data_IF_437197648814
#
_entry.id   IF_437197648814
#
_cell.length_a   1.000
_cell.length_b   1.000
_cell.length_c   1.000
_cell.angle_alpha   90.00
_cell.angle_beta   90.00
_cell.angle_gamma   90.00
#
_symmetry.space_group_name_H-M   'P 1'
#
loop_
_entity.id
_entity.type
_entity.pdbx_description
1 polymer ?
#
# COMPACT_ATOMS: atom_id res chain seq x y z
N UNK A 1 -13.17 2.04 13.78
CA UNK A 1 -14.34 1.25 13.58
C UNK A 1 -13.23 -0.09 13.18
N UNK A 2 -14.12 -1.62 13.59
CA UNK A 2 -13.52 -2.75 13.47
C UNK A 2 -14.19 -3.76 12.50
N UNK A 3 -13.37 -4.16 10.97
CA UNK A 3 -13.72 -4.69 10.21
C UNK A 3 -14.77 -5.66 10.60
N UNK A 4 -15.66 -6.15 10.44
CA UNK A 4 -16.64 -7.50 10.88
C UNK A 4 -16.80 -8.40 9.60
N UNK A 5 -17.55 -9.50 9.98
CA UNK A 5 -18.36 -10.52 8.83
C UNK A 5 -19.37 -9.44 8.38
N UNK A 6 -20.41 -8.59 9.25
CA UNK A 6 -21.53 -7.71 8.57
C UNK A 6 -21.68 -7.30 7.03
N UNK A 7 -20.32 -6.66 6.98
CA UNK A 7 -19.39 -6.23 5.98
C UNK A 7 -19.51 -6.96 4.57
N UNK A 8 -19.22 -8.37 4.86
CA UNK A 8 -19.09 -8.73 4.00
C UNK A 8 -20.56 -9.74 3.81
N UNK A 9 -21.26 -8.72 2.71
CA UNK A 9 -22.54 -8.60 2.01
C UNK A 9 -22.20 -10.26 1.06
N UNK A 10 -23.44 -10.70 0.27
CA UNK A 10 -23.13 -11.70 -0.59
C UNK A 10 -23.08 -11.23 -1.91
N UNK A 11 -22.42 -10.09 -2.23
CA UNK A 11 -21.85 -9.78 -3.42
C UNK A 11 -20.45 -9.36 -3.31
N UNK A 12 -19.39 -9.65 -1.95
CA UNK A 12 -18.51 -9.06 -2.31
C UNK A 12 -17.71 -10.54 -2.12
N UNK A 13 -16.76 -10.55 -3.52
CA UNK A 13 -15.75 -11.85 -3.96
C UNK A 13 -14.31 -11.15 -3.71
N UNK A 14 -14.13 -10.28 -3.26
CA UNK A 14 -12.54 -9.69 -3.30
C UNK A 14 -12.69 -8.26 -1.88
N UNK A 15 -11.33 -8.58 -1.06
CA UNK A 15 -11.05 -7.81 -0.12
C UNK A 15 -9.78 -7.45 -0.70
N UNK A 16 -9.90 -5.93 -0.95
CA UNK A 16 -7.97 -5.39 -1.05
C UNK A 16 -7.76 -4.76 -0.08
N UNK A 17 -6.94 -5.04 1.03
CA UNK A 17 -6.05 -4.72 2.16
C UNK A 17 -5.25 -3.58 1.71
N UNK A 18 -5.16 -2.15 2.12
CA UNK A 18 -4.16 -1.00 2.23
C UNK A 18 -3.50 -1.91 2.74
N UNK A 19 -1.98 -1.72 3.47
CA UNK A 19 -1.04 -2.36 4.13
C UNK A 19 -0.34 -0.78 5.13
N UNK A 20 -0.34 0.29 4.90
CA UNK A 20 0.67 1.15 5.48
C UNK A 20 -0.19 1.93 6.56
N UNK A 21 -0.64 2.18 7.69
CA UNK A 21 -1.56 2.44 8.08
C UNK A 21 -3.23 1.54 8.68
N UNK A 22 -3.03 0.46 7.82
CA UNK A 22 -3.87 -0.12 8.06
C UNK A 22 -3.94 -1.53 8.84
N UNK A 23 -3.11 -2.38 8.29
CA UNK A 23 -2.59 -3.54 8.88
C UNK A 23 -1.72 -3.74 10.42
N UNK A 24 -1.34 -2.46 10.11
CA UNK A 24 -0.49 -1.91 11.36
C UNK A 24 -0.58 -0.11 11.50
N UNK A 25 -0.82 0.70 12.75
CA UNK A 25 -1.00 1.69 12.95
C UNK A 25 0.33 2.77 13.06
N UNK A 26 0.46 2.96 11.89
CA UNK A 26 1.88 3.80 11.93
C UNK A 26 1.97 4.79 11.96
N UNK A 27 1.35 5.16 13.61
CA UNK A 27 1.85 6.50 14.25
C UNK A 27 3.23 6.90 14.70
N UNK A 28 3.82 7.87 14.08
CA UNK A 28 5.43 7.85 14.53
C UNK A 28 5.99 7.35 13.44
N UNK A 29 6.07 6.76 12.19
CA UNK A 29 6.83 6.26 11.57
C UNK A 29 7.55 7.16 10.87
N UNK A 30 7.27 8.49 10.97
CA UNK A 30 8.00 9.39 9.56
C UNK A 30 9.36 10.12 10.83
N UNK A 31 8.88 9.98 12.07
CA UNK A 31 9.92 10.77 13.27
C UNK A 31 11.03 9.45 13.69
N UNK A 32 10.51 8.09 13.47
CA UNK A 32 11.48 6.92 13.58
C UNK A 32 12.47 7.04 12.91
N UNK A 33 12.06 6.74 11.53
CA UNK A 33 12.63 7.08 9.87
C UNK A 33 13.79 7.65 10.30
N UNK A 34 13.35 9.35 10.74
CA UNK A 34 14.46 10.31 10.63
C UNK A 34 15.34 10.31 11.76
N UNK A 35 14.91 9.92 12.74
CA UNK A 35 16.12 8.85 13.90
C UNK A 35 17.49 7.99 13.56
N UNK A 36 16.42 7.30 12.74
CA UNK A 36 17.50 6.12 12.21
C UNK A 36 18.18 6.60 11.59
N UNK A 37 18.11 7.54 10.70
CA UNK A 37 18.61 8.03 9.55
C UNK A 37 18.71 9.51 9.21
N UNK A 38 19.53 10.05 10.14
CA UNK A 38 19.43 11.50 10.52
C UNK A 38 19.73 12.80 9.05
N UNK A 39 20.91 11.88 8.94
CA UNK A 39 21.73 12.57 7.86
C UNK A 39 20.83 12.70 6.29
N UNK A 40 20.18 11.45 6.27
CA UNK A 40 18.69 11.56 4.92
C UNK A 40 17.66 12.06 5.04
N UNK A 41 17.37 12.86 5.94
CA UNK A 41 16.16 13.91 5.86
C UNK A 41 15.82 14.63 4.45
N UNK A 42 17.30 15.01 4.25
CA UNK A 42 16.37 15.71 2.46
C UNK A 42 15.56 14.86 1.74
N UNK A 43 16.40 13.79 1.61
CA UNK A 43 16.22 12.57 0.84
C UNK A 43 14.17 12.15 1.22
N UNK A 44 14.49 11.69 2.21
CA UNK A 44 12.99 11.45 3.03
C UNK A 44 12.09 12.61 2.96
N UNK A 45 12.56 13.91 2.72
CA UNK A 45 11.67 14.92 2.54
C UNK A 45 10.78 15.11 0.88
N UNK A 46 12.14 14.61 -0.02
CA UNK A 46 11.82 14.71 -0.94
C UNK A 46 11.35 13.73 -1.87
N UNK A 47 11.39 12.35 -1.07
CA UNK A 47 10.38 11.35 -1.13
C UNK A 47 8.73 11.67 -1.00
N UNK A 48 8.45 11.98 0.09
CA UNK A 48 7.04 12.41 0.42
C UNK A 48 6.71 13.54 -0.57
N UNK A 49 7.55 14.68 -0.61
CA UNK A 49 7.15 14.98 -1.96
C UNK A 49 6.59 15.07 -2.96
N UNK A 50 7.51 14.04 -3.83
CA UNK A 50 7.28 13.37 -4.76
C UNK A 50 5.72 12.32 -4.84
N UNK A 51 5.77 11.55 -3.47
CA UNK A 51 4.63 10.88 -3.31
C UNK A 51 3.66 11.34 -2.97
N UNK A 52 3.56 12.87 -2.91
CA UNK A 52 2.23 13.91 -2.60
C UNK A 52 1.89 14.23 -3.99
N UNK A 53 3.16 14.78 -4.78
CA UNK A 53 2.83 15.13 -6.35
C UNK A 53 2.58 14.07 -7.06
N UNK A 54 2.70 12.64 -7.25
CA UNK A 54 2.48 11.65 -8.21
C UNK A 54 1.35 11.03 -7.55
N UNK A 55 0.49 11.25 -6.04
CA UNK A 55 -0.73 10.71 -5.67
C UNK A 55 -1.78 10.57 -7.15
N UNK A 56 -2.54 9.78 -7.14
CA UNK A 56 -3.72 9.41 -8.16
C UNK A 56 -3.23 9.27 -9.84
N UNK A 57 -1.57 9.48 -10.15
CA UNK A 57 -1.34 9.29 -11.03
C UNK A 57 -0.86 7.86 -11.72
N UNK A 58 -1.24 7.37 -12.88
CA UNK A 58 -1.47 6.33 -13.66
C UNK A 58 -0.69 6.15 -14.65
N UNK A 59 0.91 5.77 -14.47
CA UNK A 59 2.04 5.56 -15.54
C UNK A 59 1.93 4.54 -16.31
N UNK A 60 1.50 3.68 -16.53
CA UNK A 60 1.06 2.55 -17.43
C UNK A 60 1.52 1.12 -16.48
N UNK A 61 2.94 1.34 -16.59
CA UNK A 61 3.96 0.41 -15.37
C UNK A 61 4.62 0.74 -15.12
N UNK A 62 5.70 -0.22 -14.07
CA UNK A 62 6.34 0.41 -13.23
C UNK A 62 7.79 0.53 -13.77
N UNK A 63 8.26 0.08 -14.94
CA UNK A 63 9.39 1.10 -15.17
C UNK A 63 9.13 2.39 -15.37
N UNK A 64 8.03 2.80 -16.34
CA UNK A 64 7.78 4.38 -16.30
C UNK A 64 7.79 4.65 -15.27
N UNK A 65 6.34 4.31 -13.93
CA UNK A 65 6.78 4.85 -12.94
C UNK A 65 7.85 5.49 -12.15
N UNK A 66 8.62 4.02 -11.68
CA UNK A 66 9.71 4.61 -10.64
C UNK A 66 11.16 5.42 -11.98
N UNK A 67 10.92 5.46 -13.10
CA UNK A 67 11.75 6.31 -13.82
C UNK A 67 11.28 7.91 -13.62
N UNK A 68 10.21 8.03 -13.58
CA UNK A 68 8.89 8.91 -13.21
C UNK A 68 9.13 9.77 -11.85
N UNK A 69 9.07 9.00 -11.38
CA UNK A 69 9.02 8.66 -9.80
C UNK A 69 10.79 9.50 -9.24
N UNK A 70 11.76 8.51 -9.46
CA UNK A 70 12.91 9.71 -9.32
C UNK A 70 13.70 10.63 -10.04
N UNK A 71 13.32 10.41 -11.32
CA UNK A 71 13.41 12.34 -11.94
C UNK A 71 12.42 13.52 -11.07
N UNK A 72 11.26 12.86 -10.63
CA UNK A 72 10.65 14.28 -10.00
C UNK A 72 10.98 14.28 -8.28
N UNK A 73 11.73 13.26 -7.44
CA UNK A 73 12.05 13.41 -6.32
C UNK A 73 13.84 14.12 -6.82
N UNK A 74 14.84 13.98 -7.80
CA UNK A 74 15.84 14.62 -7.95
C UNK A 74 15.63 15.84 -8.14
N UNK A 75 14.33 16.60 -8.65
CA UNK A 75 14.18 18.19 -8.50
C UNK A 75 13.98 18.35 -6.83
N UNK A 76 13.44 17.96 -6.48
CA UNK A 76 13.32 18.56 -4.67
C UNK A 76 14.65 18.44 -4.29
N UNK A 77 15.64 17.03 -4.14
CA UNK A 77 16.73 17.18 -3.72
C UNK A 77 18.26 17.59 -4.16
N UNK A 78 18.37 18.22 -5.34
CA UNK A 78 19.22 17.69 -6.26
C UNK A 78 20.23 16.84 -6.31
N UNK A 79 19.82 15.40 -6.68
CA UNK A 79 20.41 14.13 -6.20
C UNK A 79 20.26 13.34 -7.77
N UNK A 80 21.19 12.28 -8.63
CA UNK A 80 21.01 11.81 -9.40
C UNK A 80 19.88 10.90 -9.26
N UNK A 81 19.07 10.59 -10.12
CA UNK A 81 17.83 9.92 -10.48
C UNK A 81 18.04 8.44 -9.58
N UNK A 82 19.82 8.18 -10.37
CA UNK A 82 19.94 6.38 -9.83
C UNK A 82 20.64 6.48 -8.83
N UNK A 83 21.36 7.24 -8.05
CA UNK A 83 21.48 7.61 -6.91
C UNK A 83 20.33 7.64 -5.72
N UNK A 84 19.41 8.22 -6.09
CA UNK A 84 18.10 8.13 -5.33
C UNK A 84 17.22 6.65 -5.36
N UNK A 85 17.38 6.06 -6.64
CA UNK A 85 16.61 5.18 -6.58
C UNK A 85 17.58 3.53 -5.82
N UNK A 86 19.08 3.63 -6.04
CA UNK A 86 19.83 2.80 -4.97
C UNK A 86 19.44 3.48 -3.37
N UNK A 87 19.23 4.17 -3.45
CA UNK A 87 19.02 4.69 -2.00
C UNK A 87 17.92 4.24 -1.12
N UNK A 88 16.84 4.10 -1.98
CA UNK A 88 15.90 4.18 -2.11
C UNK A 88 15.25 2.23 -1.66
N UNK A 89 16.06 1.26 -2.89
CA UNK A 89 15.85 -0.01 -2.52
C UNK A 89 16.89 -0.43 -1.72
N UNK A 90 18.20 0.13 -1.44
CA UNK A 90 19.49 -0.17 -0.32
C UNK A 90 19.09 0.11 1.02
N UNK A 91 18.17 1.56 1.61
CA UNK A 91 18.38 2.11 2.64
C UNK A 91 16.61 2.07 2.79
N UNK A 92 15.96 3.21 2.24
CA UNK A 92 15.09 4.01 2.51
C UNK A 92 13.54 2.11 3.18
N UNK A 93 13.76 1.62 2.18
CA UNK A 93 12.56 0.69 2.09
C UNK A 93 13.08 -0.57 3.42
N UNK A 94 14.16 -0.79 3.68
CA UNK A 94 15.07 -1.97 4.37
C UNK A 94 14.90 -0.95 5.91
N UNK A 95 14.97 -0.24 5.92
CA UNK A 95 14.83 0.42 7.24
C UNK A 95 13.09 0.99 7.38
N UNK A 96 12.31 1.56 6.64
CA UNK A 96 11.05 1.17 6.93
C UNK A 96 10.82 -0.40 7.43
N UNK A 97 10.86 -1.45 6.76
CA UNK A 97 10.49 -2.70 7.01
C UNK A 97 11.20 -3.02 8.62
N UNK A 98 12.46 -2.86 8.74
CA UNK A 98 13.40 -2.46 10.06
C UNK A 98 12.79 -2.43 11.34
N UNK A 99 12.26 -1.03 10.98
CA UNK A 99 11.01 0.32 11.71
C UNK A 99 9.54 -0.84 12.08
N UNK A 100 9.08 -1.17 11.23
CA UNK A 100 8.10 -1.89 11.10
C UNK A 100 8.11 -3.41 12.56
N UNK A 101 9.06 -3.84 12.00
CA UNK A 101 9.46 -5.03 12.79
C UNK A 101 9.68 -5.07 14.36
N UNK A 102 10.25 -4.08 14.16
CA UNK A 102 10.86 -3.35 15.60
C UNK A 102 9.67 -2.57 16.50
N UNK A 103 8.21 -1.66 15.83
CA UNK A 103 7.71 -0.95 16.77
C UNK A 103 6.52 -1.22 16.35
N UNK A 104 5.99 -2.29 15.43
CA UNK A 104 4.73 -1.91 15.18
C UNK A 104 3.82 -3.87 15.37
N UNK A 105 3.07 -3.19 15.66
CA UNK A 105 2.14 -5.12 15.65
C UNK A 105 0.93 -4.95 14.88
N UNK A 106 0.78 -6.31 14.10
CA UNK A 106 -0.36 -6.39 13.69
C UNK A 106 -1.58 -5.96 14.08
N UNK A 107 -2.85 -5.52 13.55
CA UNK A 107 -4.09 -4.96 14.38
C UNK A 107 -4.79 -6.70 14.38
N UNK A 108 -5.30 -6.17 15.79
CA UNK A 108 -5.79 -7.08 16.49
C UNK A 108 -7.20 -8.17 15.73
N UNK A 109 -7.90 -7.30 14.98
CA UNK A 109 -9.30 -7.92 14.03
C UNK A 109 -8.41 -8.30 12.87
N UNK A 110 -7.38 -8.28 12.43
CA UNK A 110 -6.86 -8.69 10.95
C UNK A 110 -7.50 -10.20 10.71
N UNK A 111 -6.88 -11.36 11.78
CA UNK A 111 -6.64 -12.90 11.89
C UNK A 111 -8.25 -13.43 11.76
N UNK A 112 -9.32 -12.44 12.55
CA UNK A 112 -10.70 -13.34 12.62
C UNK A 112 -11.38 -12.48 11.46
N UNK A 113 -11.02 -11.24 10.53
CA UNK A 113 -11.65 -10.67 9.82
C UNK A 113 -11.66 -11.48 8.09
N UNK A 114 -9.95 -12.11 8.27
CA UNK A 114 -9.25 -13.05 7.06
C UNK A 114 -10.31 -14.26 7.20
N UNK A 115 -10.51 -14.95 8.25
CA UNK A 115 -10.46 -16.10 8.42
C UNK A 115 -12.56 -16.03 8.03
N UNK A 116 -13.20 -15.02 8.21
CA UNK A 116 -14.37 -14.66 7.86
C UNK A 116 -14.31 -14.96 6.51
N UNK A 117 -13.32 -14.10 5.98
CA UNK A 117 -13.56 -13.71 4.08
C UNK A 117 -13.27 -15.43 3.66
N UNK A 118 -11.87 -15.74 3.77
CA UNK A 118 -11.81 -17.63 3.68
C UNK A 118 -13.06 -17.92 4.01
N UNK A 119 -14.07 -18.12 4.70
CA UNK A 119 -15.13 -19.12 5.17
C UNK A 119 -16.23 -18.80 4.26
N UNK A 120 -16.05 -17.73 3.62
CA UNK A 120 -16.82 -17.60 2.35
C UNK A 120 -16.33 -17.24 1.33
N UNK A 121 -15.15 -17.91 0.90
CA UNK A 121 -14.53 -18.14 -0.22
C UNK A 121 -14.21 -17.01 -0.85
N UNK A 122 -14.08 -15.35 0.03
CA UNK A 122 -13.89 -14.45 -0.67
C UNK A 122 -12.17 -14.26 -1.11
N UNK A 123 -11.73 -14.02 -1.96
CA UNK A 123 -10.00 -13.46 -2.54
C UNK A 123 -10.03 -12.24 -1.44
N UNK A 124 -8.37 -12.70 -0.95
CA UNK A 124 -7.93 -11.75 -0.31
C UNK A 124 -6.34 -11.17 -1.01
N UNK A 125 -6.40 -9.41 -1.40
CA UNK A 125 -5.41 -8.83 -2.21
C UNK A 125 -4.86 -8.32 -1.15
N UNK A 126 -3.09 -8.15 -0.85
CA UNK A 126 -2.79 -6.17 -0.61
C UNK A 126 -2.10 -5.73 -1.81
N UNK A 127 -2.51 -4.02 -1.46
CA UNK A 127 -1.98 -3.16 -2.41
C UNK A 127 -1.86 -2.07 -1.66
N UNK A 128 -0.58 -1.60 -1.52
CA UNK A 128 0.34 -0.69 -0.65
C UNK A 128 1.15 0.43 -1.81
N UNK A 129 0.74 1.40 -1.23
CA UNK A 129 1.31 2.65 -2.13
C UNK A 129 2.68 2.19 -2.13
N UNK A 130 3.47 1.60 -1.31
CA UNK A 130 5.07 1.48 -0.96
C UNK A 130 5.41 0.01 -1.27
N UNK A 131 6.78 -0.31 -1.77
CA UNK A 131 7.07 -1.12 -2.55
C UNK A 131 7.45 -2.13 -1.08
N UNK A 132 8.48 -3.34 -1.54
CA UNK A 132 9.03 -4.14 0.09
C UNK A 132 7.42 -4.73 0.61
N UNK A 133 6.55 -5.43 -0.17
CA UNK A 133 5.26 -5.32 0.67
C UNK A 133 5.46 -6.67 1.40
N UNK A 134 5.85 -7.60 0.77
CA UNK A 134 6.26 -9.02 1.29
C UNK A 134 7.13 -9.15 2.70
N UNK A 135 7.94 -8.07 2.66
CA UNK A 135 9.12 -8.40 3.76
C UNK A 135 8.28 -7.45 4.91
N UNK A 136 7.58 -6.18 4.43
CA UNK A 136 6.51 -5.48 5.36
C UNK A 136 5.32 -6.30 6.21
N UNK A 137 5.16 -7.25 5.36
CA UNK A 137 4.23 -8.42 5.67
C UNK A 137 4.66 -9.41 6.24
N UNK A 138 5.09 -10.07 6.62
CA UNK A 138 6.58 -10.81 7.05
C UNK A 138 7.31 -10.28 8.42
N UNK A 139 7.75 -8.61 8.28
CA UNK A 139 7.91 -7.92 9.42
C UNK A 139 6.66 -7.51 10.30
N UNK A 140 5.41 -7.96 10.32
CA UNK A 140 4.09 -7.92 10.91
C UNK A 140 4.13 -9.45 10.98
N UNK A 141 4.79 -10.60 10.76
CA UNK A 141 4.39 -11.56 11.22
C UNK A 141 3.28 -12.44 10.39
N UNK A 142 2.91 -12.11 9.42
CA UNK A 142 1.97 -12.25 8.32
C UNK A 142 2.37 -13.11 7.35
N UNK A 143 2.02 -14.12 7.28
CA UNK A 143 2.09 -15.08 5.92
C UNK A 143 1.68 -14.34 4.97
N UNK A 144 2.59 -14.28 3.50
CA UNK A 144 2.14 -13.61 2.09
C UNK A 144 1.33 -14.72 1.48
N UNK A 145 1.27 -16.01 1.94
CA UNK A 145 0.36 -16.75 0.93
C UNK A 145 -1.10 -17.00 1.81
N UNK A 146 -1.37 -16.16 2.62
CA UNK A 146 -3.13 -15.54 3.43
C UNK A 146 -3.40 -15.19 2.39
N UNK A 147 -2.74 -14.37 0.96
CA UNK A 147 -3.35 -13.96 0.50
C UNK A 147 -3.61 -14.21 -1.46
N UNK A 148 -4.24 -14.08 -1.78
CA UNK A 148 -4.22 -14.44 -3.59
C UNK A 148 -3.42 -13.96 -4.29
N UNK A 149 -2.65 -12.52 -3.97
CA UNK A 149 -2.06 -11.42 -4.35
C UNK A 149 -1.74 -10.45 -3.51
N UNK A 150 -0.21 -10.33 -3.62
CA UNK A 150 0.42 -9.27 -2.67
C UNK A 150 1.18 -8.83 -3.71
N UNK A 151 0.89 -7.20 -3.96
CA UNK A 151 1.26 -6.21 -4.97
C UNK A 151 1.62 -4.86 -4.55
N UNK A 152 2.37 -3.96 -4.99
CA UNK A 152 2.17 -2.42 -4.51
C UNK A 152 1.78 -1.67 -5.86
N UNK A 153 1.10 -0.43 -5.74
CA UNK A 153 0.54 0.25 -6.60
C UNK A 153 1.99 0.68 -7.37
N UNK A 154 3.09 1.16 -7.48
CA UNK A 154 4.62 1.00 -7.71
C UNK A 154 4.46 0.39 -9.16
N UNK A 155 4.02 -1.67 -8.82
CA UNK A 155 4.29 -2.25 -9.81
C UNK A 155 3.59 -2.37 -10.79
N UNK A 156 1.69 -1.63 -10.72
CA UNK A 156 0.94 -1.63 -11.19
C UNK A 156 1.14 -0.65 -12.72
N UNK A 157 2.12 0.45 -12.13
CA UNK A 157 2.60 1.64 -12.89
C UNK A 157 1.53 2.91 -12.15
N UNK A 158 1.47 2.80 -10.67
CA UNK A 158 0.21 4.52 -10.07
C UNK A 158 0.70 4.61 -8.95
N UNK A 159 -0.16 5.61 -8.38
CA UNK A 159 -0.19 5.63 -6.95
C UNK A 159 -1.83 5.84 -6.41
N UNK A 160 -2.39 5.28 -5.86
CA UNK A 160 -3.74 5.28 -4.76
C UNK A 160 -4.05 6.77 -4.85
N UNK A 161 -4.78 7.68 -5.64
CA UNK A 161 -6.56 6.72 -5.82
C UNK A 161 -6.57 6.70 -7.32
N UNK A 162 -5.65 6.23 -7.66
CA UNK A 162 -5.55 5.97 -9.54
C UNK A 162 -6.86 4.92 -9.83
N UNK A 163 -7.38 4.64 -9.95
CA UNK A 163 -9.03 3.70 -10.60
C UNK A 163 -8.71 2.30 -11.52
N UNK A 164 -7.53 2.99 -12.30
CA UNK A 164 -7.00 1.94 -13.11
C UNK A 164 -6.00 0.39 -12.67
N UNK A 165 -5.37 0.68 -11.10
CA UNK A 165 -5.10 0.09 -10.11
C UNK A 165 -5.84 -0.81 -9.73
N UNK A 166 -7.21 -0.45 -8.95
CA UNK A 166 -7.93 -1.07 -8.35
C UNK A 166 -8.80 -2.14 -9.70
N UNK A 167 -8.92 -1.33 -10.90
CA UNK A 167 -9.42 -2.36 -12.45
C UNK A 167 -8.75 -3.46 -12.23
N UNK A 168 -7.10 -2.80 -12.22
CA UNK A 168 -6.08 -4.30 -12.80
C UNK A 168 -6.39 -5.51 -11.63
N UNK A 169 -6.53 -4.87 -10.62
CA UNK A 169 -6.66 -5.98 -9.75
C UNK A 169 -7.68 -7.03 -9.87
N UNK A 170 -9.11 -6.24 -9.81
CA UNK A 170 -10.03 -7.02 -9.75
C UNK A 170 -10.44 -7.47 -10.90
N UNK A 171 -9.56 -7.46 -12.56
CA UNK A 171 -9.35 -8.49 -13.13
C UNK A 171 -8.38 -9.21 -13.25
N UNK A 172 -7.19 -9.01 -12.86
CA UNK A 172 -6.51 -9.95 -12.30
C UNK A 172 -7.07 -11.32 -11.47
N UNK A 173 -8.06 -11.28 -10.69
CA UNK A 173 -9.23 -11.76 -9.60
C UNK A 173 -10.21 -12.17 -10.15
N UNK A 174 -10.75 -12.17 -11.47
CA UNK A 174 -11.74 -12.43 -12.05
C UNK A 174 -13.03 -12.43 -11.60
N UNK A 175 -13.22 -10.82 -10.97
CA UNK A 175 -14.42 -10.30 -10.27
C UNK A 175 -14.78 -8.50 -11.17
N UNK A 176 -15.52 -8.29 -10.76
CA UNK A 176 -16.19 -6.67 -11.03
C UNK A 176 -15.44 -6.10 -10.14
N UNK A 177 -15.08 -4.45 -10.50
CA UNK A 177 -15.11 -3.90 -9.18
C UNK A 177 -15.99 -3.62 -8.60
N UNK A 178 -17.40 -3.68 -9.00
CA UNK A 178 -18.40 -3.70 -7.78
C UNK A 178 -18.38 -4.48 -6.71
N UNK A 179 -17.76 -5.72 -7.31
CA UNK A 179 -18.29 -6.99 -5.86
C UNK A 179 -16.39 -6.98 -5.18
N UNK A 180 -16.04 -5.89 -5.37
CA UNK A 180 -15.05 -5.09 -4.20
C UNK A 180 -14.48 -4.30 -2.60
N UNK A 181 -14.10 -4.74 -2.14
CA UNK A 181 -14.46 -4.17 -0.67
C UNK A 181 -12.61 -3.85 -0.33
N UNK A 182 -12.85 -2.41 -0.40
CA UNK A 182 -11.28 -1.80 -0.30
C UNK A 182 -11.57 -1.35 1.10
N UNK A 183 -10.43 -2.20 1.82
CA UNK A 183 -9.94 -1.95 3.68
C UNK A 183 -8.52 -1.26 3.64
N UNK A 184 -8.90 0.24 3.94
CA UNK A 184 -8.15 1.01 4.21
C UNK A 184 -7.75 2.46 5.34
N UNK A 185 -7.17 2.97 5.53
CA UNK A 185 -6.62 4.13 7.02
C UNK A 185 -6.99 5.40 6.26
N UNK A 186 -7.21 5.49 4.83
CA UNK A 186 -7.22 7.38 4.33
C UNK A 186 -8.42 7.08 3.47
N UNK A 187 -9.03 8.18 3.49
CA UNK A 187 -9.94 8.70 2.75
C UNK A 187 -9.57 9.36 1.20
N UNK A 188 -8.60 10.18 1.20
CA UNK A 188 -8.18 10.70 0.27
C UNK A 188 -7.22 9.71 -1.13
N UNK A 189 -6.82 8.43 -0.52
CA UNK A 189 -6.41 6.99 -1.08
C UNK A 189 -7.44 6.17 -1.45
N UNK A 190 -7.93 5.85 -0.16
CA UNK A 190 -8.32 4.36 -0.44
C UNK A 190 -9.50 3.89 -0.85
N UNK A 191 -10.48 5.63 0.23
CA UNK A 191 -11.58 5.41 -0.04
C UNK A 191 -12.18 6.46 -1.77
N UNK A 192 -11.08 6.80 -1.89
CA UNK A 192 -11.11 7.30 -3.19
C UNK A 192 -10.85 6.39 -4.32
N UNK A 193 -10.10 5.48 -4.07
CA UNK A 193 -9.60 4.61 -4.62
C UNK A 193 -10.98 3.43 -5.19
N UNK A 194 -11.99 3.23 -4.02
CA UNK A 194 -12.62 2.63 -4.40
C UNK A 194 -14.17 3.42 -4.80
N UNK A 195 -14.60 4.40 -4.61
CA UNK A 195 -15.64 4.98 -4.97
C UNK A 195 -15.43 5.67 -6.63
N UNK A 196 -13.84 6.10 -6.93
CA UNK A 196 -14.09 5.78 -8.69
C UNK A 196 -14.18 5.15 -9.51
N UNK A 197 -14.59 3.57 -8.84
CA UNK A 197 -14.79 2.41 -9.97
C UNK A 197 -16.21 1.76 -9.13
N UNK A 198 -16.71 2.22 -8.74
CA UNK A 198 -17.85 2.12 -7.88
C UNK A 198 -17.69 0.07 -7.16
N UNK A 199 -17.13 0.19 -6.15
CA UNK A 199 -16.28 -0.62 -5.33
C UNK A 199 -16.85 -0.01 -3.52
N UNK A 200 -17.02 -1.12 -3.13
CA UNK A 200 -17.67 -0.89 -1.36
C UNK A 200 -16.02 -0.64 -0.75
N UNK A 201 -16.21 0.01 0.50
CA UNK A 201 -15.22 0.33 1.04
C UNK A 201 -15.49 0.53 2.57
N UNK A 202 -14.13 0.18 3.52
CA UNK A 202 -14.41 0.53 5.09
C UNK A 202 -12.97 0.84 5.15
N UNK A 203 -13.41 1.95 6.20
CA UNK A 203 -12.36 3.01 6.69
C UNK A 203 -11.98 2.65 7.87
N UNK A 204 -10.42 2.50 8.43
CA UNK A 204 -10.11 1.97 9.89
C UNK A 204 -9.55 2.52 10.69
#
# INVERSE_FOLDING_TARGET
>A
MVPSKNLLCSQIRLVVFDLDGTLYKKRGMVCKMMCAAPFDWRRMLAERKTRKQLRGQYLQDMETFYRTYFQTMATYCNIAPEMLRQWYEDKYMPLMVSIIHRNYKLVEWFAAFVDDCKGQGIKLVVLSDYGHTHEKLEALGIDATLFDWVVSAPELGGLKPAPELLIKVAERMGVGTAECLVVGDREDTDVQLAKSVGAHYFLV
#
